data_IF_720655945543
#
_entry.id   IF_720655945543
#
_cell.length_a   1.000
_cell.length_b   1.000
_cell.length_c   1.000
_cell.angle_alpha   90.00
_cell.angle_beta   90.00
_cell.angle_gamma   90.00
#
_symmetry.space_group_name_H-M   'P 1'
#
loop_
_entity.id
_entity.type
_entity.pdbx_description
1 polymer ?
#
# COMPACT_ATOMS: atom_id res chain seq x y z
N UNK A 1 -98.97 -30.64 18.30
CA UNK A 1 -98.40 -30.53 19.29
C UNK A 1 -96.86 -31.49 19.24
N UNK A 2 -95.76 -30.59 19.13
CA UNK A 2 -95.13 -29.87 19.31
C UNK A 2 -93.94 -28.93 18.35
N UNK A 3 -93.63 -27.90 18.68
CA UNK A 3 -92.12 -27.06 17.95
C UNK A 3 -90.75 -27.66 17.65
N UNK A 4 -90.24 -28.34 16.29
CA UNK A 4 -88.82 -27.91 16.28
C UNK A 4 -88.15 -27.20 16.71
N UNK A 5 -87.59 -26.83 17.92
CA UNK A 5 -86.75 -25.79 18.06
C UNK A 5 -85.53 -25.62 17.42
N UNK A 6 -85.32 -25.35 16.27
CA UNK A 6 -83.94 -24.44 15.61
C UNK A 6 -82.85 -23.74 16.50
N UNK A 7 -82.17 -24.16 17.55
CA UNK A 7 -80.92 -23.09 17.66
C UNK A 7 -80.39 -22.41 17.05
N UNK A 8 -80.47 -21.69 16.64
CA UNK A 8 -79.20 -20.34 16.31
C UNK A 8 -78.41 -20.19 17.06
N UNK A 9 -77.06 -20.70 16.51
CA UNK A 9 -75.88 -20.12 17.26
C UNK A 9 -75.77 -18.73 16.70
N UNK A 10 -75.96 -17.43 16.83
CA UNK A 10 -75.75 -16.27 17.08
C UNK A 10 -74.39 -16.08 17.67
N UNK A 11 -73.40 -16.21 16.18
CA UNK A 11 -71.65 -15.89 17.06
C UNK A 11 -71.82 -14.26 17.53
N UNK A 12 -71.75 -13.97 19.11
CA UNK A 12 -71.50 -13.22 19.71
C UNK A 12 -70.19 -12.11 19.21
N UNK A 13 -70.55 -11.51 18.39
CA UNK A 13 -68.89 -10.34 17.74
C UNK A 13 -68.63 -9.97 19.44
N UNK A 14 -67.96 -10.38 20.27
CA UNK A 14 -67.32 -9.64 21.23
C UNK A 14 -66.27 -8.42 20.46
N UNK A 15 -66.82 -7.46 21.15
CA UNK A 15 -65.70 -6.32 20.55
C UNK A 15 -64.45 -6.30 21.31
N UNK A 16 -63.44 -5.56 21.46
CA UNK A 16 -62.41 -5.76 21.92
C UNK A 16 -62.55 -4.53 23.30
N UNK A 17 -62.07 -5.06 24.49
CA UNK A 17 -62.06 -4.14 25.47
C UNK A 17 -60.80 -3.18 25.38
N UNK A 18 -60.98 -1.64 26.51
CA UNK A 18 -59.75 -0.90 26.28
C UNK A 18 -58.35 -1.65 27.32
N UNK A 19 -58.53 -2.43 28.08
CA UNK A 19 -57.14 -3.54 28.53
C UNK A 19 -56.79 -4.17 27.74
N UNK A 20 -57.29 -4.87 26.87
CA UNK A 20 -56.80 -6.10 25.92
C UNK A 20 -56.50 -5.04 24.52
N UNK A 21 -56.68 -3.85 24.21
CA UNK A 21 -55.81 -2.62 23.13
C UNK A 21 -54.66 -2.17 23.69
N UNK A 22 -54.89 -1.74 25.16
CA UNK A 22 -53.65 -1.37 25.63
C UNK A 22 -52.49 -2.72 25.97
N UNK A 23 -52.80 -3.68 26.64
CA UNK A 23 -52.05 -4.54 27.02
C UNK A 23 -51.19 -5.01 25.14
N UNK A 24 -52.09 -4.71 23.91
CA UNK A 24 -51.39 -5.80 22.70
C UNK A 24 -50.78 -4.40 22.28
N UNK A 25 -50.80 -3.22 22.65
CA UNK A 25 -50.25 -2.07 21.70
C UNK A 25 -48.88 -1.83 22.71
N UNK A 26 -49.01 -2.31 24.01
CA UNK A 26 -47.30 -2.26 25.29
C UNK A 26 -47.03 -3.43 24.56
N UNK A 27 -47.28 -4.34 24.18
CA UNK A 27 -46.73 -5.85 23.86
C UNK A 27 -45.74 -5.73 22.41
N UNK A 28 -46.90 -4.98 21.69
CA UNK A 28 -45.80 -3.91 20.43
C UNK A 28 -44.81 -3.81 19.92
N UNK A 29 -44.68 -2.63 21.51
CA UNK A 29 -43.93 -1.86 21.34
C UNK A 29 -42.59 -2.44 22.36
N UNK A 30 -42.79 -3.07 23.36
CA UNK A 30 -41.84 -4.20 23.71
C UNK A 30 -41.14 -4.75 22.82
N UNK A 31 -41.77 -5.37 21.34
CA UNK A 31 -41.30 -6.25 20.54
C UNK A 31 -40.83 -5.42 19.29
N UNK A 32 -40.62 -4.06 19.23
CA UNK A 32 -39.96 -3.07 18.46
C UNK A 32 -39.13 -2.56 19.00
N UNK A 33 -39.02 -2.16 20.19
CA UNK A 33 -37.90 -2.02 20.99
C UNK A 33 -36.53 -3.02 21.21
N UNK A 34 -37.04 -3.87 21.19
CA UNK A 34 -36.26 -5.30 21.06
C UNK A 34 -35.60 -5.27 19.80
N UNK A 35 -36.19 -4.94 18.91
CA UNK A 35 -36.13 -5.27 17.36
C UNK A 35 -34.98 -4.16 17.09
N UNK A 36 -35.37 -2.96 17.61
CA UNK A 36 -34.55 -1.74 17.53
C UNK A 36 -33.08 -2.01 17.68
N UNK A 37 -33.10 -2.46 18.96
CA UNK A 37 -31.49 -2.76 19.54
C UNK A 37 -30.78 -3.48 19.21
N UNK A 38 -31.59 -4.95 18.62
CA UNK A 38 -30.58 -5.98 17.98
C UNK A 38 -30.14 -5.29 16.29
N UNK A 39 -31.09 -4.92 16.02
CA UNK A 39 -30.83 -4.09 14.60
C UNK A 39 -29.26 -2.71 14.86
N UNK A 40 -29.63 -2.37 15.88
CA UNK A 40 -28.61 -1.36 16.19
C UNK A 40 -27.21 -1.75 16.64
N UNK A 41 -27.55 -3.29 17.26
CA UNK A 41 -26.16 -3.80 17.65
C UNK A 41 -25.28 -4.37 16.17
N UNK A 42 -26.41 -5.39 15.51
CA UNK A 42 -26.01 -5.60 13.78
C UNK A 42 -25.01 -4.61 13.25
N UNK A 43 -25.55 -3.85 13.09
CA UNK A 43 -25.48 -2.61 12.24
C UNK A 43 -23.63 -1.71 13.07
N UNK A 44 -23.56 -2.08 14.21
CA UNK A 44 -21.87 -1.72 15.03
C UNK A 44 -21.11 -2.67 14.63
N UNK A 45 -22.24 -4.19 14.42
CA UNK A 45 -20.78 -5.15 14.47
C UNK A 45 -20.20 -5.23 12.79
N UNK A 46 -21.59 -4.84 12.07
CA UNK A 46 -21.15 -4.83 10.61
C UNK A 46 -19.86 -3.81 9.78
N UNK A 47 -20.42 -2.67 11.06
CA UNK A 47 -19.19 -1.47 10.69
C UNK A 47 -17.86 -1.70 11.09
N UNK A 48 -17.67 -2.43 12.28
CA UNK A 48 -16.44 -2.87 12.73
C UNK A 48 -15.79 -3.88 11.94
N UNK A 49 -16.74 -4.50 10.98
CA UNK A 49 -16.37 -6.15 10.15
C UNK A 49 -15.79 -5.38 9.14
N UNK A 50 -16.47 -4.16 8.77
CA UNK A 50 -16.12 -3.48 7.07
C UNK A 50 -14.23 -2.69 7.27
N UNK A 51 -14.50 -2.45 8.49
CA UNK A 51 -12.99 -1.58 9.21
C UNK A 51 -11.56 -2.71 9.34
N UNK A 52 -12.23 -3.90 9.94
CA UNK A 52 -11.06 -4.47 9.67
C UNK A 52 -10.76 -5.18 7.99
N UNK A 53 -12.09 -5.54 7.55
CA UNK A 53 -11.51 -6.05 6.34
C UNK A 53 -10.79 -5.12 5.83
N UNK A 54 -11.17 -3.52 5.58
CA UNK A 54 -10.36 -2.67 5.07
C UNK A 54 -8.47 -2.67 5.38
N UNK A 55 -8.78 -2.60 6.51
CA UNK A 55 -7.01 -2.78 7.58
C UNK A 55 -6.71 -4.04 6.28
N UNK A 56 -7.08 -5.28 6.76
CA UNK A 56 -6.84 -6.35 6.15
C UNK A 56 -6.32 -6.64 4.51
N UNK A 57 -7.07 -5.68 3.49
CA UNK A 57 -7.15 -5.47 2.36
C UNK A 57 -5.74 -4.59 1.97
N UNK A 58 -6.18 -3.47 2.75
CA UNK A 58 -4.81 -2.19 2.71
C UNK A 58 -3.58 -3.68 2.94
N UNK A 59 -3.46 -3.97 4.06
CA UNK A 59 -2.11 -5.04 4.49
C UNK A 59 -1.74 -5.68 3.54
N UNK A 60 -2.42 -6.32 2.69
CA UNK A 60 -2.37 -7.35 1.59
C UNK A 60 -1.89 -6.62 0.41
N UNK A 61 -2.42 -5.38 0.20
CA UNK A 61 -2.31 -5.04 -1.18
C UNK A 61 -0.48 -4.56 -0.71
N UNK A 62 -0.58 -3.96 0.24
CA UNK A 62 1.32 -3.01 0.88
C UNK A 62 1.70 -4.15 0.52
N UNK A 63 2.17 -5.33 1.03
CA UNK A 63 3.02 -6.49 1.19
C UNK A 63 3.19 -7.04 -0.08
N UNK A 64 1.99 -7.76 -0.74
CA UNK A 64 1.54 -7.73 -2.46
C UNK A 64 3.10 -7.11 -3.26
N UNK A 65 3.22 -5.38 -2.86
CA UNK A 65 3.48 -4.56 -3.89
C UNK A 65 5.31 -4.46 -3.36
N UNK A 66 5.26 -4.76 -2.04
CA UNK A 66 6.65 -4.60 -1.31
C UNK A 66 7.42 -6.33 -1.98
N UNK A 67 6.38 -7.47 -1.85
CA UNK A 67 7.03 -8.72 -2.79
C UNK A 67 7.51 -8.39 -4.03
N UNK A 68 6.85 -7.32 -4.72
CA UNK A 68 7.06 -7.16 -6.28
C UNK A 68 8.07 -6.28 -6.20
N UNK A 69 8.88 -5.52 -5.35
CA UNK A 69 9.41 -4.42 -5.41
C UNK A 69 10.94 -5.32 -4.81
N UNK A 70 11.26 -6.14 -3.90
CA UNK A 70 11.79 -6.80 -3.24
C UNK A 70 12.50 -8.05 -4.40
N UNK A 71 11.38 -8.78 -5.18
CA UNK A 71 11.65 -9.48 -6.36
C UNK A 71 12.67 -9.03 -7.60
N UNK A 72 12.28 -7.80 -7.06
CA UNK A 72 13.55 -6.95 -8.87
C UNK A 72 14.55 -6.32 -7.56
N UNK A 73 14.55 -6.48 -6.70
CA UNK A 73 16.02 -5.90 -6.17
C UNK A 73 17.47 -6.89 -6.53
N UNK A 74 18.52 -5.37 -6.78
CA UNK A 74 19.23 -6.35 -7.50
C UNK A 74 19.15 -6.42 -8.99
N UNK A 75 18.42 -6.29 -9.47
CA UNK A 75 18.17 -6.55 -11.27
C UNK A 75 18.22 -5.35 -12.10
N UNK A 76 19.48 -5.26 -13.04
CA UNK A 76 19.84 -4.08 -13.14
C UNK A 76 20.27 -4.01 -14.61
N UNK A 77 19.70 -5.38 -15.02
CA UNK A 77 20.76 -5.66 -16.59
C UNK A 77 21.03 -6.92 -16.57
N UNK A 78 21.41 -7.01 -18.44
CA UNK A 78 22.57 -8.26 -18.92
C UNK A 78 23.53 -7.57 -18.81
N UNK A 79 24.75 -7.52 -17.25
CA UNK A 79 25.64 -7.53 -16.95
C UNK A 79 26.27 -7.71 -16.49
N UNK A 80 27.64 -8.18 -15.68
CA UNK A 80 28.33 -8.06 -14.43
C UNK A 80 28.15 -7.20 -13.87
N UNK A 81 28.08 -6.97 -12.30
CA UNK A 81 27.88 -5.89 -11.31
C UNK A 81 29.25 -5.72 -11.29
N UNK A 82 30.24 -4.48 -11.14
CA UNK A 82 31.61 -3.82 -11.25
C UNK A 82 31.88 -4.63 -10.27
N UNK A 83 33.22 -5.27 -9.56
CA UNK A 83 33.37 -6.26 -8.45
C UNK A 83 33.62 -5.07 -7.45
N UNK A 84 32.75 -5.56 -6.54
CA UNK A 84 32.09 -5.19 -4.98
C UNK A 84 32.98 -4.63 -4.29
N UNK A 85 34.36 -5.25 -3.82
CA UNK A 85 34.93 -5.96 -2.64
C UNK A 85 35.54 -5.11 -1.68
N UNK A 86 35.33 -3.50 -2.16
CA UNK A 86 35.92 -2.57 -1.24
C UNK A 86 34.53 -1.98 -1.78
N UNK A 87 33.17 -1.52 -1.87
CA UNK A 87 32.83 -0.43 -2.32
C UNK A 87 31.83 -0.32 -0.99
N UNK A 88 32.11 0.87 -0.62
CA UNK A 88 31.29 1.65 0.46
C UNK A 88 30.00 1.53 0.20
N UNK A 89 29.09 0.65 1.07
CA UNK A 89 27.94 0.63 1.22
C UNK A 89 26.93 1.95 0.74
N UNK A 90 26.67 2.56 0.39
CA UNK A 90 25.92 3.69 -0.19
C UNK A 90 25.05 3.85 0.95
N UNK A 91 24.83 5.05 1.26
CA UNK A 91 23.87 5.48 2.72
C UNK A 91 21.93 5.17 2.14
N UNK A 92 21.45 5.65 2.78
CA UNK A 92 19.78 5.45 1.77
C UNK A 92 19.63 6.64 1.11
N UNK A 93 20.32 7.81 1.61
CA UNK A 93 19.59 8.84 1.25
C UNK A 93 20.44 9.56 -0.09
N UNK A 94 21.48 8.52 -0.49
CA UNK A 94 22.76 8.82 -1.36
C UNK A 94 22.17 9.57 -2.45
N UNK A 95 22.61 10.67 -2.65
CA UNK A 95 22.40 11.49 -3.76
C UNK A 95 23.32 10.82 -5.04
N UNK A 96 22.94 10.49 -6.09
CA UNK A 96 23.08 10.19 -7.41
C UNK A 96 24.51 11.50 -8.31
N UNK A 97 25.26 11.69 -7.62
CA UNK A 97 26.27 12.87 -8.46
C UNK A 97 27.36 11.74 -8.30
N UNK A 98 27.71 12.45 -9.96
CA UNK A 98 29.57 12.00 -10.09
C UNK A 98 30.06 10.60 -9.87
N UNK A 99 31.08 10.67 -9.63
CA UNK A 99 32.18 9.07 -9.67
C UNK A 99 31.77 8.12 -8.64
N UNK A 100 30.40 8.47 -7.65
CA UNK A 100 29.55 7.58 -6.85
C UNK A 100 28.88 6.99 -7.84
N UNK A 101 28.49 6.70 -8.95
CA UNK A 101 27.80 6.09 -9.55
C UNK A 101 27.65 4.51 -10.03
N UNK A 102 29.36 4.10 -9.55
CA UNK A 102 29.05 2.51 -9.50
C UNK A 102 28.56 1.84 -8.09
N UNK A 103 29.06 2.77 -7.24
CA UNK A 103 28.44 1.58 -5.38
C UNK A 103 26.85 1.89 -5.71
N UNK A 104 26.18 2.39 -6.37
CA UNK A 104 24.82 2.40 -6.85
C UNK A 104 24.76 1.27 -6.65
N UNK A 105 24.78 0.02 -7.20
CA UNK A 105 24.93 -1.18 -7.29
C UNK A 105 24.96 -2.25 -6.94
N UNK A 106 26.19 -1.70 -5.38
CA UNK A 106 26.41 -2.46 -4.04
C UNK A 106 24.94 -2.36 -3.08
N UNK A 107 24.77 -3.25 -2.19
CA UNK A 107 23.76 -3.05 -1.42
C UNK A 107 22.26 -2.93 -2.12
N UNK A 108 21.55 -3.58 -2.99
CA UNK A 108 19.89 -3.43 -3.73
C UNK A 108 18.96 -3.50 -2.53
N UNK A 109 19.45 -4.12 -1.57
CA UNK A 109 18.54 -4.39 -0.67
C UNK A 109 19.53 -3.48 0.90
N UNK A 110 19.14 -2.57 1.68
CA UNK A 110 18.91 -1.93 2.42
C UNK A 110 18.04 -1.16 3.87
N UNK A 111 18.60 -1.10 4.37
CA UNK A 111 17.12 -0.79 6.12
C UNK A 111 17.71 -0.31 6.71
N UNK A 112 17.01 0.21 7.76
CA UNK A 112 17.11 0.45 9.12
C UNK A 112 16.73 0.22 10.02
N UNK A 113 16.76 -0.68 11.22
CA UNK A 113 15.82 -1.40 12.15
C UNK A 113 15.72 -0.06 13.65
N UNK A 114 14.64 0.03 13.87
CA UNK A 114 13.82 0.74 15.18
C UNK A 114 14.22 1.96 15.10
N UNK A 115 13.71 2.78 14.44
CA UNK A 115 14.32 3.97 14.65
C UNK A 115 13.53 5.03 15.34
N UNK A 116 14.41 5.78 16.16
CA UNK A 116 14.09 6.46 17.15
C UNK A 116 12.87 8.10 16.53
N UNK A 117 12.05 8.56 18.19
CA UNK A 117 11.12 8.86 17.42
C UNK A 117 11.47 10.59 16.92
N UNK A 118 11.34 11.07 16.24
CA UNK A 118 11.31 11.94 15.33
C UNK A 118 12.03 12.40 13.75
N UNK A 119 12.75 11.11 14.03
CA UNK A 119 13.58 11.10 12.44
C UNK A 119 12.56 11.02 11.25
N UNK A 120 13.35 11.63 10.12
CA UNK A 120 12.73 12.12 9.02
C UNK A 120 13.90 11.16 8.04
N UNK A 121 13.55 10.83 6.85
CA UNK A 121 14.27 9.92 5.94
C UNK A 121 13.99 10.85 4.72
N UNK A 122 15.37 11.27 4.14
CA UNK A 122 15.96 12.14 2.50
C UNK A 122 14.44 13.28 2.28
N UNK A 123 14.48 13.92 3.80
CA UNK A 123 13.36 15.13 3.42
C UNK A 123 12.02 14.50 3.38
N UNK A 124 11.98 13.18 3.76
CA UNK A 124 10.56 13.22 3.78
C UNK A 124 9.51 13.32 5.38
N UNK A 125 8.43 12.74 5.64
CA UNK A 125 7.47 12.70 6.45
C UNK A 125 8.49 11.83 7.93
N UNK A 126 7.89 12.40 8.87
CA UNK A 126 8.39 12.06 10.19
C UNK A 126 7.96 10.90 10.32
N UNK A 127 8.97 9.85 10.45
CA UNK A 127 8.82 8.05 11.11
C UNK A 127 7.94 7.88 12.56
N UNK A 128 7.52 6.79 12.03
CA UNK A 128 6.73 5.96 13.62
C UNK A 128 7.76 5.39 14.15
N UNK A 129 7.75 5.73 15.24
CA UNK A 129 9.11 5.66 16.32
C UNK A 129 8.60 3.91 16.45
N UNK A 130 10.07 3.33 16.97
CA UNK A 130 9.87 1.71 16.42
C UNK A 130 9.47 0.95 15.01
N UNK A 131 9.72 2.04 14.20
CA UNK A 131 9.40 1.21 12.78
C UNK A 131 10.84 1.13 12.24
N UNK A 132 10.56 0.03 10.81
CA UNK A 132 12.01 0.13 10.04
C UNK A 132 11.62 1.08 8.76
N UNK A 133 12.68 1.07 8.46
CA UNK A 133 13.29 2.09 7.02
C UNK A 133 13.62 0.63 6.08
N UNK A 134 13.12 0.07 4.81
CA UNK A 134 13.97 -0.24 3.48
C UNK A 134 13.66 -0.12 2.54
N UNK A 135 14.88 -0.02 1.95
CA UNK A 135 15.69 0.57 0.86
C UNK A 135 15.73 -0.88 -0.40
N UNK A 136 15.24 -0.53 -1.48
CA UNK A 136 14.89 -1.03 -2.45
C UNK A 136 16.15 -0.30 -3.62
N UNK A 137 16.70 -1.14 -4.52
CA UNK A 137 17.51 -0.49 -5.28
C UNK A 137 17.25 -1.71 -6.75
N UNK A 138 16.99 -1.32 -7.96
CA UNK A 138 16.68 -1.65 -8.87
C UNK A 138 16.79 -1.26 -10.14
N UNK A 139 16.90 -1.77 -11.26
CA UNK A 139 16.25 -0.95 -13.04
C UNK A 139 14.99 -1.52 -13.23
N UNK A 140 14.39 -0.98 -13.92
CA UNK A 140 13.28 -0.98 -14.51
C UNK A 140 13.17 -2.24 -15.18
N UNK A 141 12.06 -3.31 -15.80
CA UNK A 141 12.17 -3.97 -16.24
C UNK A 141 11.81 -4.01 -18.15
N UNK A 142 11.26 -2.72 -18.09
CA UNK A 142 11.22 -2.04 -19.37
C UNK A 142 12.56 -1.60 -19.93
N UNK A 143 12.53 -1.45 -21.46
CA UNK A 143 13.61 -0.80 -21.90
C UNK A 143 13.12 0.34 -22.27
N UNK A 144 13.85 1.90 -22.12
CA UNK A 144 13.66 2.46 -22.78
C UNK A 144 14.65 2.70 -24.03
N UNK A 145 14.07 3.65 -24.80
CA UNK A 145 14.32 3.83 -25.85
C UNK A 145 14.45 5.69 -26.48
N UNK A 146 13.46 6.48 -25.49
CA UNK A 146 13.60 8.00 -24.93
C UNK A 146 13.88 8.01 -23.91
N UNK A 147 14.70 8.98 -23.68
CA UNK A 147 15.67 9.42 -22.62
C UNK A 147 15.27 10.63 -22.13
N UNK A 148 14.94 10.92 -20.58
CA UNK A 148 14.92 12.34 -19.98
C UNK A 148 16.09 13.17 -19.50
N UNK A 149 16.86 13.93 -20.03
CA UNK A 149 17.96 14.80 -19.65
C UNK A 149 18.85 14.15 -18.33
N UNK A 150 17.45 14.36 -16.95
CA UNK A 150 17.99 14.54 -15.76
C UNK A 150 17.72 13.17 -15.26
N UNK A 151 17.20 11.98 -15.54
CA UNK A 151 16.73 10.77 -15.33
C UNK A 151 17.66 10.10 -15.73
N UNK A 152 18.59 9.16 -14.12
CA UNK A 152 19.32 7.92 -14.33
C UNK A 152 18.35 6.59 -14.91
N UNK A 153 19.20 5.96 -16.15
CA UNK A 153 20.07 4.77 -16.87
C UNK A 153 20.77 4.06 -16.21
N UNK A 154 19.88 3.04 -16.08
CA UNK A 154 21.11 1.81 -16.24
C UNK A 154 21.81 1.32 -17.95
N UNK A 155 23.00 1.59 -18.27
CA UNK A 155 23.09 1.13 -19.37
C UNK A 155 24.04 -0.33 -19.33
N UNK A 156 22.85 -1.22 -19.75
CA UNK A 156 23.82 -2.62 -19.85
C UNK A 156 24.27 -2.87 -20.95
N UNK A 157 26.12 -2.80 -21.37
CA UNK A 157 26.92 -2.98 -22.32
C UNK A 157 27.55 -3.82 -22.36
N UNK A 158 27.40 -5.38 -22.94
CA UNK A 158 27.67 -6.50 -21.62
C UNK A 158 29.51 -6.49 -22.04
N UNK A 159 29.85 -7.28 -21.00
CA UNK A 159 30.04 -7.24 -19.62
C UNK A 159 29.16 -5.66 -18.83
N UNK A 160 29.73 -5.14 -19.40
CA UNK A 160 29.48 -4.00 -17.77
C UNK A 160 28.25 -3.07 -17.98
N UNK A 161 28.04 -2.87 -16.31
CA UNK A 161 27.24 -2.22 -16.40
C UNK A 161 27.14 -0.85 -15.62
N UNK A 162 26.62 0.14 -16.66
CA UNK A 162 27.12 1.79 -15.76
C UNK A 162 25.99 2.35 -16.13
N UNK A 163 25.92 3.44 -14.95
CA UNK A 163 24.85 4.11 -14.45
C UNK A 163 25.32 5.40 -15.11
N UNK A 164 23.93 5.79 -15.75
CA UNK A 164 24.52 7.43 -16.37
C UNK A 164 22.96 7.96 -16.33
N UNK A 165 23.47 9.41 -16.50
CA UNK A 165 22.22 10.84 -16.73
C UNK A 165 21.32 10.34 -18.45
N UNK A 166 19.97 10.89 -18.94
CA UNK A 166 19.97 10.81 -20.02
C UNK A 166 20.79 11.85 -21.11
N UNK A 167 21.00 12.48 -20.56
CA UNK A 167 21.97 13.78 -21.20
C UNK A 167 23.54 13.40 -21.32
N UNK A 168 24.12 12.40 -20.69
CA UNK A 168 25.30 11.98 -19.95
C UNK A 168 25.12 10.67 -21.65
N UNK A 169 24.07 9.88 -21.87
CA UNK A 169 23.78 9.09 -22.41
C UNK A 169 23.81 9.41 -24.37
N UNK A 170 23.24 10.58 -24.10
CA UNK A 170 22.50 11.32 -25.26
C UNK A 170 23.75 12.21 -25.95
N UNK A 171 24.55 12.52 -25.26
CA UNK A 171 25.68 13.18 -25.68
C UNK A 171 26.96 12.41 -26.01
N UNK A 172 27.05 11.08 -24.97
CA UNK A 172 28.43 10.12 -25.63
C UNK A 172 27.78 9.42 -27.03
N UNK A 173 29.01 8.89 -27.32
CA UNK A 173 28.64 7.51 -28.19
C UNK A 173 28.52 6.61 -27.78
N UNK A 174 28.28 6.23 -26.35
CA UNK A 174 28.30 5.41 -25.76
C UNK A 174 26.99 4.49 -26.11
N UNK A 175 26.51 4.28 -27.23
CA UNK A 175 25.41 3.36 -27.13
C UNK A 175 25.46 2.52 -28.30
N UNK A 176 26.13 1.40 -28.32
CA UNK A 176 25.90 0.17 -29.12
C UNK A 176 24.97 -0.27 -29.43
N UNK A 177 24.57 -1.07 -30.64
CA UNK A 177 23.43 -1.29 -31.24
C UNK A 177 23.13 -2.81 -30.03
N UNK A 178 23.58 -2.90 -28.92
CA UNK A 178 22.65 -4.02 -28.09
C UNK A 178 22.92 -3.39 -26.49
N UNK A 179 23.11 -2.59 -26.66
CA UNK A 179 22.97 -2.06 -25.38
C UNK A 179 21.20 -1.61 -24.53
N UNK A 180 21.20 -2.28 -23.57
CA UNK A 180 19.81 -2.47 -22.93
C UNK A 180 19.64 -0.89 -22.16
N UNK A 181 19.09 -0.08 -22.09
CA UNK A 181 18.62 1.11 -21.72
C UNK A 181 17.88 0.92 -20.73
N UNK A 182 17.76 0.52 -19.39
CA UNK A 182 16.66 0.69 -18.20
C UNK A 182 16.71 1.37 -17.06
N UNK A 183 15.34 2.44 -16.84
CA UNK A 183 15.54 3.19 -15.95
C UNK A 183 16.17 2.83 -14.21
N UNK A 184 16.70 3.20 -13.94
CA UNK A 184 17.14 3.65 -12.40
C UNK A 184 15.98 3.53 -11.79
N UNK A 185 15.80 2.64 -10.47
CA UNK A 185 14.49 3.10 -9.57
C UNK A 185 15.47 2.86 -8.16
N UNK A 186 15.48 4.27 -7.23
CA UNK A 186 15.41 3.72 -5.87
C UNK A 186 14.33 3.69 -4.93
N UNK A 187 13.48 3.02 -4.47
CA UNK A 187 12.73 2.91 -3.79
C UNK A 187 12.86 3.03 -2.13
N UNK A 188 12.64 4.16 -1.17
CA UNK A 188 12.41 4.02 0.44
C UNK A 188 10.69 3.49 0.61
N UNK A 189 10.30 2.78 1.46
CA UNK A 189 9.47 2.55 2.16
C UNK A 189 9.63 2.52 3.62
N UNK A 190 9.21 3.21 4.03
CA UNK A 190 8.59 3.56 5.65
C UNK A 190 7.28 3.54 6.04
N UNK A 191 7.16 3.56 7.64
CA UNK A 191 5.83 3.83 8.42
C UNK A 191 5.93 5.39 8.73
N UNK A 192 4.57 6.36 8.65
CA UNK A 192 4.92 7.90 9.46
C UNK A 192 4.18 7.73 10.25
N UNK A 193 3.96 8.67 10.91
CA UNK A 193 3.61 8.85 12.67
C UNK A 193 2.05 8.78 12.40
N UNK A 194 1.28 9.36 11.11
CA UNK A 194 0.13 8.70 11.23
C UNK A 194 -0.30 7.07 10.44
N UNK A 195 0.77 5.81 10.91
CA UNK A 195 0.66 4.79 11.03
C UNK A 195 0.33 4.23 9.56
N UNK A 196 0.59 4.94 8.20
CA UNK A 196 0.45 4.88 6.64
C UNK A 196 1.60 4.03 6.30
N UNK A 197 2.15 3.40 5.65
CA UNK A 197 3.41 2.63 5.09
C UNK A 197 3.41 3.76 3.55
N UNK A 198 4.54 4.17 3.58
CA UNK A 198 4.49 5.24 2.36
C UNK A 198 5.89 5.11 1.50
N UNK A 199 5.80 5.60 0.53
CA UNK A 199 6.75 5.20 -0.81
C UNK A 199 7.70 6.22 -0.78
N UNK A 200 8.87 6.40 -0.81
CA UNK A 200 9.92 7.81 -1.89
C UNK A 200 10.46 7.08 -2.78
N UNK A 201 10.58 7.90 -4.03
CA UNK A 201 11.06 7.50 -4.89
C UNK A 201 11.91 8.33 -5.07
N UNK A 202 13.79 8.39 -5.64
CA UNK A 202 14.66 8.49 -6.50
C UNK A 202 14.08 8.73 -7.93
N UNK A 203 13.88 9.82 -8.71
CA UNK A 203 13.26 10.55 -10.05
C UNK A 203 13.73 11.49 -10.59
N UNK A 204 14.61 11.62 -11.83
CA UNK A 204 14.81 12.83 -12.24
C UNK A 204 16.37 13.23 -11.30
N UNK A 205 16.79 12.89 -10.66
CA UNK A 205 18.34 13.37 -9.78
C UNK A 205 17.85 13.49 -8.26
N UNK A 206 16.33 13.87 -7.74
CA UNK A 206 15.98 13.70 -6.65
C UNK A 206 14.73 13.24 -6.10
N UNK A 207 14.95 13.05 -4.83
CA UNK A 207 13.76 12.61 -3.98
C UNK A 207 12.55 13.04 -4.32
N UNK A 208 11.24 12.22 -4.70
CA UNK A 208 10.31 12.71 -4.84
C UNK A 208 9.54 12.63 -3.31
N UNK A 209 7.93 13.50 -3.18
CA UNK A 209 7.22 13.71 -2.50
C UNK A 209 6.60 12.11 -1.89
N UNK A 210 6.43 11.86 -1.06
CA UNK A 210 6.17 10.26 -0.41
C UNK A 210 4.52 10.36 -0.72
N UNK A 211 4.75 9.33 -1.44
CA UNK A 211 3.28 8.48 -1.94
C UNK A 211 2.90 7.38 -0.69
N UNK A 212 1.73 7.40 -0.16
CA UNK A 212 1.24 6.76 0.75
C UNK A 212 0.65 5.17 -0.41
N UNK A 213 0.77 3.98 0.23
CA UNK A 213 0.50 2.31 -0.75
C UNK A 213 -0.55 2.11 0.03
#
# INVERSE_FOLDING_TARGET
>A
MGPLIWHSNGRYMRGFTLPELLLAASLGLLITWGMVDLNANSLRVLRQIQRDQEAHEGGRFALDRLRQEIRLAGFFGSGSLPSTELMERPSLCFNLIGEAHEHVFAAPLDGRNNLAAGQSICGGQKILEGTDVLLVRSAHSGIHLRLSATQHYVVATPPVLQLATGSEILNSAMITCCDSIRSYQQQIFYVTEDRVLRRKRFLRGAFRASEPL
#
